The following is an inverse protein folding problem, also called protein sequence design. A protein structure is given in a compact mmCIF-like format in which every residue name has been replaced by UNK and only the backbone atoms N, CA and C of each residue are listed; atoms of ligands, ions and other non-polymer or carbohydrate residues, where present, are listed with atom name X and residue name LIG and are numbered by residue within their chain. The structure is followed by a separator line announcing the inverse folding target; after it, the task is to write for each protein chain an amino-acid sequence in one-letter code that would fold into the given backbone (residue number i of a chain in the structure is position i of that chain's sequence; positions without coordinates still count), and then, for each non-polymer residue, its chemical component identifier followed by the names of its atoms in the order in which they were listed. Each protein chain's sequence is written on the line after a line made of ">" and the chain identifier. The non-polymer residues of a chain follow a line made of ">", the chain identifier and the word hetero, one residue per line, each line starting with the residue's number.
data_IF_821728885471
#
_entry.id   IF_821728885471
#
_cell.length_a   1.000
_cell.length_b   1.000
_cell.length_c   1.000
_cell.angle_alpha   90.00
_cell.angle_beta   90.00
_cell.angle_gamma   90.00
#
_symmetry.space_group_name_H-M   'P 1'
#
loop_
_entity.id
_entity.type
_entity.pdbx_description
1 polymer ?
#
# COMPACT_ATOMS: atom_id res chain seq x y z
N UNK A 1 -40.68 13.58 12.66
CA UNK A 1 -39.18 13.92 13.14
C UNK A 1 -39.01 14.54 11.33
N UNK A 2 -38.24 15.39 11.79
CA UNK A 2 -37.55 16.23 10.53
C UNK A 2 -36.65 15.12 9.72
N UNK A 3 -36.69 15.35 8.25
CA UNK A 3 -35.96 14.61 7.29
C UNK A 3 -34.54 15.39 7.14
N UNK A 4 -34.73 17.12 7.49
CA UNK A 4 -33.46 17.76 6.95
C UNK A 4 -32.57 17.61 8.78
N UNK A 5 -32.94 17.23 10.04
CA UNK A 5 -31.75 17.41 10.97
C UNK A 5 -31.13 15.89 10.79
N UNK A 6 -31.56 14.96 9.83
CA UNK A 6 -30.78 13.90 9.91
C UNK A 6 -29.66 13.77 9.19
N UNK A 7 -30.07 14.39 7.59
CA UNK A 7 -28.80 15.12 6.92
C UNK A 7 -27.95 16.14 7.23
N UNK A 8 -28.37 17.13 8.26
CA UNK A 8 -27.26 17.71 8.68
C UNK A 8 -26.55 17.16 9.89
N UNK A 9 -26.72 16.03 10.48
CA UNK A 9 -25.65 15.57 11.51
C UNK A 9 -25.15 14.65 10.67
N UNK A 10 -25.65 13.82 9.86
CA UNK A 10 -25.00 13.13 8.78
C UNK A 10 -23.72 13.96 8.07
N UNK A 11 -24.04 14.71 7.77
CA UNK A 11 -23.08 16.29 7.07
C UNK A 11 -21.76 15.99 8.13
N UNK A 12 -22.24 16.66 9.43
CA UNK A 12 -21.42 16.64 10.66
C UNK A 12 -20.63 15.62 11.04
N UNK A 13 -20.93 14.34 10.87
CA UNK A 13 -20.44 13.46 11.35
C UNK A 13 -19.34 12.95 10.18
N UNK A 14 -19.73 13.26 8.81
CA UNK A 14 -18.80 12.79 7.46
C UNK A 14 -17.84 13.77 7.45
N UNK A 15 -17.54 14.81 8.02
CA UNK A 15 -16.72 15.86 7.39
C UNK A 15 -15.71 16.35 9.08
N UNK A 16 -15.75 15.59 10.21
CA UNK A 16 -15.08 16.31 10.87
C UNK A 16 -13.31 15.36 11.28
N UNK A 17 -12.59 16.65 11.11
CA UNK A 17 -11.81 16.35 11.01
C UNK A 17 -10.76 16.45 11.71
N UNK A 18 -9.62 15.58 11.92
CA UNK A 18 -8.86 15.24 13.27
C UNK A 18 -8.29 16.33 13.67
N UNK A 19 -7.77 16.64 14.82
CA UNK A 19 -7.38 17.85 15.66
C UNK A 19 -5.81 17.90 14.78
N UNK A 20 -4.59 18.82 14.94
CA UNK A 20 -3.78 18.28 15.01
C UNK A 20 -3.16 18.74 16.20
N UNK A 21 -3.80 19.61 17.44
CA UNK A 21 -3.16 19.74 18.94
C UNK A 21 -3.28 18.24 19.06
N UNK A 22 -4.27 17.32 19.15
CA UNK A 22 -4.34 16.36 19.92
C UNK A 22 -3.58 15.31 18.97
N UNK A 23 -3.12 15.20 18.02
CA UNK A 23 -2.14 14.35 17.23
C UNK A 23 -0.98 14.56 17.95
N UNK A 24 -0.21 15.88 18.10
CA UNK A 24 1.01 15.88 18.47
C UNK A 24 1.33 16.00 20.31
N UNK A 25 -0.03 15.27 20.63
CA UNK A 25 -0.02 14.82 22.33
C UNK A 25 0.84 13.26 21.61
N UNK A 26 0.30 13.29 20.97
CA UNK A 26 0.80 11.44 20.58
C UNK A 26 2.12 11.12 19.80
N UNK A 27 2.42 12.15 19.05
CA UNK A 27 3.65 12.32 18.31
C UNK A 27 4.75 12.15 19.07
N UNK A 28 5.56 10.77 18.83
CA UNK A 28 6.40 9.96 19.52
C UNK A 28 8.33 10.30 18.71
N UNK A 29 7.91 10.74 17.75
CA UNK A 29 9.39 11.23 16.61
C UNK A 29 9.17 12.70 16.62
N UNK A 30 10.53 13.19 16.99
CA UNK A 30 10.92 15.00 16.47
C UNK A 30 10.65 14.78 14.60
N UNK A 31 11.59 13.54 14.22
CA UNK A 31 12.00 13.66 12.80
C UNK A 31 11.60 11.87 12.34
N UNK A 32 11.48 11.81 11.12
CA UNK A 32 11.32 10.49 10.83
C UNK A 32 12.44 10.40 9.69
N UNK A 33 13.44 11.48 9.96
CA UNK A 33 14.45 11.44 9.02
C UNK A 33 15.79 11.00 9.67
N UNK A 34 15.61 12.04 11.46
CA UNK A 34 16.65 12.04 12.06
C UNK A 34 16.68 10.64 13.23
N UNK A 35 15.78 9.85 12.55
CA UNK A 35 15.47 8.48 13.69
C UNK A 35 15.89 6.97 12.60
N UNK A 36 16.30 5.90 13.82
CA UNK A 36 16.71 4.63 13.21
C UNK A 36 16.07 3.50 13.23
N UNK A 37 16.07 2.61 12.90
CA UNK A 37 15.06 1.30 12.74
C UNK A 37 14.86 0.54 13.95
N UNK A 38 16.39 0.70 14.76
CA UNK A 38 16.18 0.55 16.54
C UNK A 38 14.92 1.51 17.54
N UNK A 39 15.33 2.65 16.85
CA UNK A 39 14.07 3.38 17.76
C UNK A 39 12.36 3.09 17.12
N UNK A 40 12.49 2.89 15.92
CA UNK A 40 11.00 2.76 15.85
C UNK A 40 11.00 1.57 15.81
N UNK A 41 11.51 0.45 15.73
CA UNK A 41 11.18 -1.18 16.77
C UNK A 41 11.08 -1.07 18.29
N UNK A 42 11.47 -0.38 19.36
CA UNK A 42 11.36 -0.10 20.03
C UNK A 42 9.69 1.00 20.90
N UNK A 43 9.82 1.60 19.84
CA UNK A 43 8.58 2.03 19.72
C UNK A 43 6.70 1.47 19.47
N UNK A 44 7.20 0.62 18.72
CA UNK A 44 5.98 -0.90 18.33
C UNK A 44 6.16 -2.04 19.53
N UNK A 45 7.37 -2.30 20.72
CA UNK A 45 7.42 -2.98 21.63
C UNK A 45 6.65 -2.26 23.01
N UNK A 46 6.35 -1.09 22.69
CA UNK A 46 5.87 -0.32 24.36
C UNK A 46 4.42 -0.27 23.71
N UNK A 47 3.94 -0.29 22.36
CA UNK A 47 2.38 -0.17 22.04
C UNK A 47 1.20 -1.11 22.57
N UNK A 48 0.92 -0.41 24.04
CA UNK A 48 0.06 -1.35 24.20
C UNK A 48 -1.06 -2.13 23.26
N UNK A 49 -1.72 -1.81 22.59
CA UNK A 49 -3.05 -1.85 21.94
C UNK A 49 -2.77 -2.91 20.54
N UNK A 50 -1.21 -3.04 20.16
CA UNK A 50 -0.59 -4.04 19.23
C UNK A 50 -0.36 -5.21 19.84
N UNK A 51 -0.34 -5.46 21.52
CA UNK A 51 0.21 -6.81 21.98
C UNK A 51 -1.65 -7.78 21.87
N UNK A 52 -2.54 -7.18 21.24
CA UNK A 52 -3.58 -8.11 21.63
C UNK A 52 -3.30 -8.82 19.96
N UNK A 53 -2.72 -7.84 19.08
CA UNK A 53 -3.35 -8.63 17.76
C UNK A 53 -1.80 -8.48 16.99
N UNK A 54 -0.51 -9.28 17.85
CA UNK A 54 0.28 -9.78 17.60
C UNK A 54 0.19 -10.89 16.05
N UNK A 55 1.28 -10.56 15.12
CA UNK A 55 1.35 -12.51 14.13
C UNK A 55 1.81 -13.11 14.82
N UNK A 56 1.64 -14.70 14.25
CA UNK A 56 2.17 -15.41 14.73
C UNK A 56 4.41 -15.41 14.29
N UNK A 57 4.44 -14.54 13.19
CA UNK A 57 5.84 -14.28 13.53
C UNK A 57 6.45 -15.49 12.40
N UNK A 58 5.43 -16.03 11.80
CA UNK A 58 6.08 -17.15 10.53
C UNK A 58 5.74 -16.73 9.99
N UNK A 59 6.37 -17.29 8.65
CA UNK A 59 5.87 -17.18 6.75
C UNK A 59 6.35 -18.49 6.59
N UNK A 60 4.95 -19.39 5.66
CA UNK A 60 5.12 -19.95 5.05
C UNK A 60 5.06 -20.02 3.54
N UNK A 61 6.26 -21.20 2.69
CA UNK A 61 6.37 -21.09 1.35
C UNK A 61 5.51 -22.12 0.56
N UNK A 62 4.43 -22.06 -0.47
CA UNK A 62 4.07 -23.03 -0.94
C UNK A 62 4.72 -23.32 -2.18
N UNK A 63 5.16 -24.86 -2.05
CA UNK A 63 6.67 -24.83 -2.50
C UNK A 63 6.59 -25.29 -4.04
N UNK A 64 5.13 -25.22 -4.79
CA UNK A 64 4.69 -25.37 -6.19
C UNK A 64 4.95 -24.04 -6.80
N UNK A 65 4.68 -22.90 -6.16
CA UNK A 65 4.27 -21.06 -6.78
C UNK A 65 5.32 -20.04 -6.00
N UNK A 66 5.68 -20.44 -5.23
CA UNK A 66 6.67 -19.46 -4.53
C UNK A 66 5.49 -18.65 -3.30
N UNK A 67 4.50 -18.80 -3.17
CA UNK A 67 3.70 -17.99 -2.52
C UNK A 67 4.13 -17.95 -1.08
N UNK A 68 4.26 -16.51 -0.43
CA UNK A 68 4.50 -16.61 1.11
C UNK A 68 3.06 -16.34 1.75
N UNK A 69 2.70 -16.96 2.55
CA UNK A 69 1.89 -17.33 3.81
C UNK A 69 1.98 -16.91 5.16
N UNK A 70 1.70 -15.56 5.45
CA UNK A 70 1.79 -15.27 6.73
C UNK A 70 0.48 -15.19 7.69
N UNK A 71 0.54 -15.84 8.80
CA UNK A 71 -0.26 -15.82 10.12
C UNK A 71 -0.53 -14.93 10.53
N UNK A 72 -1.71 -14.26 10.98
CA UNK A 72 -2.14 -13.43 12.14
C UNK A 72 -3.92 -13.58 12.03
N UNK A 73 -4.15 -14.77 12.98
CA UNK A 73 -5.42 -15.07 13.22
C UNK A 73 -6.54 -13.75 14.19
N UNK A 74 -5.54 -13.00 14.81
CA UNK A 74 -6.23 -11.64 15.71
C UNK A 74 -6.55 -10.72 14.44
N UNK A 75 -5.83 -10.75 13.21
CA UNK A 75 -6.66 -10.12 12.12
C UNK A 75 -8.12 -9.82 11.54
N UNK A 76 -8.81 -11.44 11.86
CA UNK A 76 -10.17 -11.33 11.68
C UNK A 76 -10.65 -10.70 12.33
N UNK A 77 -10.03 -10.21 13.62
CA UNK A 77 -11.23 -9.53 14.78
C UNK A 77 -11.01 -7.85 14.63
N UNK A 78 -10.01 -7.37 13.26
CA UNK A 78 -9.89 -5.38 13.19
C UNK A 78 -11.33 -5.23 13.00
N UNK A 79 -11.98 -4.19 13.22
CA UNK A 79 -12.47 -3.26 13.10
C UNK A 79 -12.93 -2.93 11.25
N UNK A 80 -14.36 -2.74 11.18
CA UNK A 80 -14.94 -2.66 9.95
C UNK A 80 -15.85 -1.50 9.81
N UNK A 81 -15.05 -0.30 8.97
CA UNK A 81 -16.21 0.74 9.29
C UNK A 81 -17.38 0.36 7.62
N UNK A 82 -16.90 -0.66 7.19
CA UNK A 82 -16.93 -0.74 5.55
C UNK A 82 -18.49 -1.43 5.80
N UNK A 83 -19.79 -1.54 5.34
CA UNK A 83 -20.80 -2.44 5.45
C UNK A 83 -20.83 -3.92 5.12
N UNK A 84 -20.99 -4.60 5.67
CA UNK A 84 -21.20 -6.05 5.92
C UNK A 84 -22.16 -6.50 4.81
N UNK A 85 -21.80 -7.31 3.91
CA UNK A 85 -22.45 -7.82 2.93
C UNK A 85 -23.19 -9.16 3.75
N UNK A 86 -24.90 -8.64 3.88
CA UNK A 86 -25.95 -8.95 4.54
C UNK A 86 -26.61 -8.38 5.43
N UNK A 87 -26.45 -7.22 6.05
CA UNK A 87 -26.93 -6.47 6.74
C UNK A 87 -27.85 -5.55 5.69
N UNK A 88 -29.44 -6.27 6.59
CA UNK A 88 -30.23 -5.86 5.97
C UNK A 88 -30.88 -4.67 5.73
N UNK A 89 -31.59 -3.47 5.33
CA UNK A 89 -31.73 -2.53 5.31
C UNK A 89 -32.89 -1.94 6.18
N UNK A 90 -32.86 -2.42 7.47
CA UNK A 90 -33.63 -2.34 8.16
C UNK A 90 -32.98 -1.19 9.45
N UNK A 91 -31.28 -2.02 9.06
CA UNK A 91 -30.39 -0.66 10.34
C UNK A 91 -29.97 0.51 9.71
N UNK A 92 -30.75 1.04 9.17
CA UNK A 92 -30.35 2.61 8.01
C UNK A 92 -29.87 3.36 9.45
N UNK A 93 -29.79 3.58 10.51
CA UNK A 93 -29.72 4.55 11.65
C UNK A 93 -28.21 4.95 12.43
N UNK A 94 -27.26 4.46 11.49
CA UNK A 94 -25.71 4.97 12.40
C UNK A 94 -25.12 4.34 11.78
N UNK A 95 -24.42 5.77 11.07
CA UNK A 95 -22.76 6.11 10.27
C UNK A 95 -22.04 5.80 11.87
N UNK A 96 -21.30 4.57 11.20
CA UNK A 96 -20.29 4.81 11.83
C UNK A 96 -19.36 5.46 12.22
N UNK A 97 -18.90 5.94 13.61
CA UNK A 97 -18.10 7.12 13.41
C UNK A 97 -16.82 6.67 13.13
N UNK A 98 -16.34 7.30 12.23
CA UNK A 98 -14.54 7.21 11.79
C UNK A 98 -13.67 6.90 12.91
N UNK A 99 -13.04 6.14 13.40
CA UNK A 99 -12.56 5.94 14.22
C UNK A 99 -11.00 6.93 14.46
N UNK A 100 -10.70 7.63 13.22
CA UNK A 100 -9.34 8.02 12.85
C UNK A 100 -9.83 9.44 13.12
N UNK A 101 -11.11 9.80 12.33
CA UNK A 101 -11.62 11.51 12.81
C UNK A 101 -11.57 11.38 14.21
N UNK A 102 -12.33 10.41 15.07
CA UNK A 102 -12.11 10.80 16.54
C UNK A 102 -11.23 11.02 17.37
N UNK A 103 -9.58 10.93 16.92
CA UNK A 103 -8.38 10.51 17.26
C UNK A 103 -7.78 9.37 17.93
N UNK A 104 -8.73 8.25 17.80
CA UNK A 104 -8.70 7.18 17.86
C UNK A 104 -7.67 5.95 17.35
N UNK A 105 -6.38 6.52 17.50
CA UNK A 105 -5.13 6.00 16.52
C UNK A 105 -4.52 5.40 17.83
N UNK A 106 -3.05 4.77 17.07
CA UNK A 106 -1.67 4.26 17.63
C UNK A 106 -1.19 5.93 17.81
N UNK A 107 0.21 6.12 18.71
CA UNK A 107 1.19 6.71 18.30
C UNK A 107 1.59 7.12 17.32
N UNK A 108 1.43 8.40 16.67
CA UNK A 108 2.02 8.79 15.55
C UNK A 108 3.69 8.95 15.73
N UNK A 109 4.20 8.87 14.22
CA UNK A 109 5.52 8.90 14.00
C UNK A 109 5.87 9.65 13.53
N UNK A 110 5.20 10.37 12.56
CA UNK A 110 5.38 11.61 11.91
C UNK A 110 4.31 12.01 11.06
N UNK A 111 4.12 13.37 10.84
CA UNK A 111 3.26 14.59 10.24
C UNK A 111 4.14 15.56 10.28
N UNK A 112 3.06 15.93 8.41
CA UNK A 112 3.15 16.87 8.05
C UNK A 112 2.11 17.76 7.24
N UNK A 113 2.02 19.17 7.38
CA UNK A 113 1.27 20.05 7.04
C UNK A 113 0.66 19.94 5.78
N UNK A 114 -0.84 20.29 5.08
CA UNK A 114 -0.85 20.09 3.71
C UNK A 114 -1.23 21.41 3.62
N UNK A 115 -1.73 21.73 2.17
CA UNK A 115 -2.50 22.77 2.15
C UNK A 115 -3.91 23.50 2.87
N UNK A 116 -4.71 22.08 3.02
CA UNK A 116 -5.64 22.15 3.77
C UNK A 116 -5.13 20.59 5.10
N UNK A 117 -5.52 20.57 5.92
CA UNK A 117 -5.06 19.95 7.04
C UNK A 117 -3.59 19.44 7.10
N UNK A 118 -3.86 17.62 7.37
CA UNK A 118 -2.29 17.03 7.53
C UNK A 118 -2.13 15.60 7.15
N UNK A 119 -0.94 15.08 6.38
CA UNK A 119 -0.67 14.14 6.62
C UNK A 119 -0.35 13.65 7.94
N UNK A 120 -0.49 12.38 8.59
CA UNK A 120 0.47 11.69 9.49
C UNK A 120 0.90 10.10 9.45
N UNK A 121 2.04 9.93 9.90
CA UNK A 121 2.18 7.83 10.06
C UNK A 121 2.00 7.92 11.58
N UNK A 122 1.28 6.47 11.43
CA UNK A 122 1.35 5.72 12.64
C UNK A 122 1.74 4.64 12.37
N UNK A 123 1.56 3.85 13.74
CA UNK A 123 2.14 2.38 13.78
C UNK A 123 0.62 1.66 13.67
N UNK A 124 0.48 0.34 12.84
CA UNK A 124 -0.64 -0.30 12.04
C UNK A 124 -1.16 -1.02 13.90
N UNK A 125 -2.29 -0.40 14.29
CA UNK A 125 -2.48 -1.94 15.52
C UNK A 125 -2.70 -3.33 15.18
N UNK A 126 -3.10 -3.16 14.16
CA UNK A 126 -3.18 -4.96 13.05
C UNK A 126 -1.99 -5.24 12.47
N UNK A 127 -1.05 -5.33 12.73
CA UNK A 127 0.32 -5.50 12.01
C UNK A 127 0.57 -7.06 11.34
N UNK A 128 0.96 -7.03 10.23
CA UNK A 128 1.34 -8.47 9.29
C UNK A 128 2.71 -8.71 9.72
N UNK A 129 3.30 -7.75 10.07
CA UNK A 129 4.79 -8.45 11.11
C UNK A 129 4.77 -7.50 12.08
N UNK A 130 6.19 -7.77 13.08
CA UNK A 130 6.39 -7.20 14.01
C UNK A 130 7.54 -7.19 14.64
N UNK A 131 8.19 -6.47 15.16
CA UNK A 131 9.56 -6.56 15.76
C UNK A 131 10.16 -7.71 17.22
N UNK A 132 10.25 -8.94 16.42
CA UNK A 132 10.70 -9.86 17.57
C UNK A 132 11.70 -9.94 18.10
N UNK A 133 12.13 -9.46 19.47
CA UNK A 133 12.84 -10.03 19.91
C UNK A 133 13.21 -12.21 20.37
N UNK A 134 13.49 -12.53 19.62
CA UNK A 134 13.97 -13.95 19.79
C UNK A 134 13.05 -15.06 20.37
N UNK A 135 12.08 -15.04 19.97
CA UNK A 135 10.54 -15.95 21.03
C UNK A 135 9.40 -16.42 20.15
N UNK A 136 10.08 -16.89 18.57
CA UNK A 136 9.14 -17.56 18.01
C UNK A 136 8.91 -18.89 18.24
N UNK A 137 7.77 -19.10 18.68
CA UNK A 137 7.86 -20.92 18.73
C UNK A 137 8.14 -21.59 17.96
N UNK A 138 9.58 -21.63 17.89
CA UNK A 138 10.28 -22.48 16.38
C UNK A 138 9.87 -23.34 17.21
N UNK A 139 9.55 -24.04 15.82
CA UNK A 139 9.69 -26.02 16.14
C UNK A 139 11.00 -26.47 15.94
N UNK A 140 11.75 -25.81 17.09
CA UNK A 140 13.14 -26.47 17.07
C UNK A 140 14.38 -26.03 16.59
N UNK A 141 14.18 -25.33 15.14
CA UNK A 141 15.57 -25.68 14.33
C UNK A 141 15.99 -24.16 14.04
N UNK A 142 17.20 -24.10 14.19
CA UNK A 142 18.03 -22.88 14.06
C UNK A 142 17.53 -22.05 12.88
N UNK A 143 17.38 -20.67 13.17
CA UNK A 143 17.53 -20.32 11.99
C UNK A 143 18.57 -20.37 10.70
N UNK A 144 19.91 -20.59 10.96
CA UNK A 144 20.57 -20.77 9.82
C UNK A 144 20.53 -22.39 8.76
N UNK A 145 19.95 -22.65 9.12
CA UNK A 145 19.53 -24.37 8.57
C UNK A 145 18.32 -24.42 8.70
N UNK A 146 16.67 -23.69 8.64
CA UNK A 146 15.87 -23.52 7.87
C UNK A 146 15.43 -24.17 6.54
N UNK A 147 15.68 -25.76 6.35
CA UNK A 147 15.14 -25.62 4.71
C UNK A 147 13.32 -24.95 4.61
N UNK A 148 13.58 -24.50 3.11
CA UNK A 148 12.11 -24.02 2.79
C UNK A 148 11.62 -25.84 3.11
N UNK A 149 10.34 -25.82 4.36
CA UNK A 149 9.48 -26.86 4.80
C UNK A 149 8.72 -26.40 6.12
N UNK A 150 7.93 -27.61 6.71
CA UNK A 150 7.10 -26.93 7.66
C UNK A 150 7.40 -26.18 8.66
N UNK A 151 8.74 -26.13 9.11
CA UNK A 151 8.71 -24.91 9.81
C UNK A 151 8.72 -23.80 10.07
N UNK A 152 8.35 -23.30 8.71
CA UNK A 152 8.58 -22.12 8.07
C UNK A 152 9.84 -20.95 7.93
N UNK A 153 9.41 -19.64 7.86
CA UNK A 153 10.43 -18.55 7.76
C UNK A 153 10.45 -17.59 9.28
N UNK A 154 11.20 -17.76 9.64
CA UNK A 154 10.88 -16.48 11.09
C UNK A 154 10.66 -15.38 10.29
N UNK A 155 9.44 -14.47 10.79
CA UNK A 155 9.24 -13.20 10.44
C UNK A 155 9.10 -12.43 10.87
N UNK A 156 10.16 -10.79 10.71
CA UNK A 156 10.21 -10.13 11.65
C UNK A 156 9.97 -8.59 10.60
N UNK A 157 9.50 -7.43 11.35
CA UNK A 157 9.78 -6.30 11.00
C UNK A 157 8.32 -5.43 11.49
N UNK A 158 7.95 -4.15 10.87
CA UNK A 158 7.34 -3.06 11.27
C UNK A 158 5.98 -2.88 10.06
N UNK A 159 4.85 -2.48 10.36
CA UNK A 159 3.94 -2.37 9.66
C UNK A 159 3.32 -0.94 10.10
N UNK A 160 2.98 -0.19 9.36
CA UNK A 160 2.72 1.59 9.25
C UNK A 160 1.55 1.58 8.78
N UNK A 161 0.88 2.77 8.91
CA UNK A 161 0.02 3.49 8.16
C UNK A 161 0.41 4.89 7.64
N UNK A 162 0.15 5.46 6.48
CA UNK A 162 -0.28 6.72 6.26
C UNK A 162 -1.30 7.05 5.81
N UNK A 163 -2.03 8.07 6.35
CA UNK A 163 -3.14 8.66 6.32
C UNK A 163 -2.71 9.80 5.45
N UNK A 164 -3.63 10.20 4.70
CA UNK A 164 -3.24 10.31 2.80
C UNK A 164 -3.55 12.09 3.59
N UNK A 165 -4.66 12.61 4.43
CA UNK A 165 -4.87 13.41 4.98
C UNK A 165 -5.78 13.39 6.72
N UNK A 166 -6.13 14.66 7.19
CA UNK A 166 -6.79 14.19 8.17
C UNK A 166 -8.20 14.48 8.18
N UNK A 167 -8.60 15.05 6.90
CA UNK A 167 -9.92 15.27 6.46
C UNK A 167 -10.62 13.51 5.68
N UNK A 168 -11.79 13.45 6.11
CA UNK A 168 -12.32 12.23 6.00
C UNK A 168 -12.72 11.67 4.25
N UNK A 169 -12.97 12.90 3.85
CA UNK A 169 -13.67 12.68 2.81
C UNK A 169 -11.83 13.29 1.48
N UNK A 170 -10.79 13.18 1.98
CA UNK A 170 -9.67 14.00 1.16
C UNK A 170 -9.04 12.20 0.92
N UNK A 171 -8.64 12.19 -0.20
CA UNK A 171 -7.61 11.08 -0.65
C UNK A 171 -7.08 11.63 -2.06
N UNK A 172 -6.16 10.45 -2.52
CA UNK A 172 -5.45 10.89 -3.71
C UNK A 172 -6.34 11.08 -5.02
N UNK A 173 -7.40 10.89 -5.20
CA UNK A 173 -8.31 11.65 -6.17
C UNK A 173 -8.67 12.85 -6.28
N UNK A 174 -8.57 13.30 -5.20
CA UNK A 174 -9.53 14.53 -4.66
C UNK A 174 -8.69 15.72 -4.18
N UNK A 175 -7.24 15.60 -3.74
CA UNK A 175 -6.47 16.35 -3.25
C UNK A 175 -5.26 17.29 -4.11
N UNK A 176 -4.90 18.75 -3.76
CA UNK A 176 -3.90 19.28 -4.77
C UNK A 176 -2.95 18.54 -5.22
N UNK A 177 -2.07 18.39 -6.20
CA UNK A 177 -0.89 17.48 -6.68
C UNK A 177 0.65 17.70 -5.50
N UNK A 178 0.44 19.41 -5.17
CA UNK A 178 1.47 19.98 -4.10
C UNK A 178 1.47 18.87 -2.50
N UNK A 179 0.15 18.68 -2.42
CA UNK A 179 -0.18 17.73 -1.18
C UNK A 179 0.28 16.53 -1.51
N UNK A 180 -0.07 15.82 -2.08
CA UNK A 180 0.30 14.71 -2.98
C UNK A 180 1.77 14.53 -2.94
N UNK A 181 2.31 15.18 -3.25
CA UNK A 181 3.80 15.08 -3.63
C UNK A 181 4.46 15.53 -2.24
N UNK A 182 3.98 15.82 -0.99
CA UNK A 182 4.46 15.87 0.52
C UNK A 182 4.30 14.50 0.85
N UNK A 183 2.76 14.04 0.54
CA UNK A 183 2.82 12.84 1.07
C UNK A 183 3.14 11.67 0.40
N UNK A 184 4.18 11.77 -0.79
CA UNK A 184 5.00 10.74 -0.94
C UNK A 184 6.42 11.32 -0.53
N UNK A 185 6.87 12.75 -0.05
CA UNK A 185 8.07 12.44 0.12
C UNK A 185 7.88 12.24 1.45
N UNK A 186 6.60 12.27 2.43
CA UNK A 186 6.43 11.43 3.81
C UNK A 186 7.18 10.30 4.02
N UNK A 187 6.24 9.88 2.32
CA UNK A 187 6.56 7.80 2.70
C UNK A 187 7.85 7.28 2.04
N UNK A 188 8.67 8.23 1.38
CA UNK A 188 10.03 8.00 0.78
C UNK A 188 10.95 8.14 2.09
N UNK A 189 11.18 9.14 2.76
CA UNK A 189 12.05 9.19 3.88
C UNK A 189 11.65 8.19 4.87
N UNK A 190 10.43 7.21 5.04
CA UNK A 190 10.13 6.17 6.05
C UNK A 190 10.84 5.13 5.24
N UNK A 191 10.51 5.02 3.79
CA UNK A 191 11.31 4.01 2.80
C UNK A 191 12.51 3.61 3.10
N UNK A 192 13.44 5.41 2.81
CA UNK A 192 14.88 5.37 2.98
C UNK A 192 15.73 5.02 4.44
N UNK A 193 14.89 5.47 5.78
CA UNK A 193 15.08 5.23 7.14
C UNK A 193 15.29 3.43 7.30
N UNK A 194 14.06 2.73 6.77
CA UNK A 194 13.69 1.30 7.14
C UNK A 194 15.17 0.51 5.93
N UNK A 195 15.23 0.72 5.01
CA UNK A 195 16.48 0.41 4.19
C UNK A 195 17.65 0.65 4.62
N UNK A 196 17.71 1.81 5.07
CA UNK A 196 19.56 2.08 5.47
C UNK A 196 19.91 2.39 6.68
N UNK A 197 18.73 2.01 7.68
CA UNK A 197 19.39 1.96 9.09
C UNK A 197 18.85 0.69 9.28
N UNK A 198 18.56 -0.38 9.19
CA UNK A 198 18.30 -1.82 9.59
C UNK A 198 19.60 -3.01 9.58
N UNK A 199 20.64 -2.77 9.43
CA UNK A 199 21.53 -3.58 9.29
C UNK A 199 22.04 -4.49 10.00
N UNK A 200 21.78 -4.48 11.16
CA UNK A 200 22.10 -5.81 11.99
C UNK A 200 20.96 -6.80 12.09
N UNK A 201 19.24 -6.41 11.45
CA UNK A 201 18.24 -6.77 11.94
C UNK A 201 17.63 -7.85 11.12
N UNK A 202 18.25 -7.18 9.37
CA UNK A 202 17.62 -7.76 8.27
C UNK A 202 18.49 -8.22 7.45
N UNK A 203 17.72 -9.09 6.59
CA UNK A 203 18.99 -9.58 5.25
C UNK A 203 19.89 -8.30 4.61
N UNK A 204 20.87 -8.83 4.24
CA UNK A 204 21.46 -7.88 3.79
C UNK A 204 20.43 -7.95 1.97
N UNK A 205 20.51 -6.86 0.95
CA UNK A 205 20.40 -7.15 -0.18
C UNK A 205 21.40 -7.44 -1.46
N UNK A 206 22.28 -8.20 -0.19
CA UNK A 206 23.84 -8.35 -1.16
C UNK A 206 23.15 -9.00 -2.68
N UNK A 207 22.34 -10.35 -2.29
CA UNK A 207 22.18 -11.05 -3.28
C UNK A 207 21.84 -10.31 -5.09
N UNK A 208 21.51 -8.77 -4.67
CA UNK A 208 21.04 -8.40 -6.11
C UNK A 208 22.10 -7.25 -6.61
N UNK A 209 23.43 -7.28 -5.97
CA UNK A 209 24.42 -6.17 -6.44
C UNK A 209 24.33 -5.18 -5.98
N UNK A 210 23.32 -4.22 -5.18
CA UNK A 210 22.93 -2.97 -5.75
C UNK A 210 24.01 -2.35 -4.44
N UNK A 211 24.24 -1.02 -4.70
CA UNK A 211 25.33 0.04 -4.10
C UNK A 211 24.21 0.91 -3.96
N UNK A 212 23.49 1.74 -2.78
CA UNK A 212 23.92 1.39 -1.23
C UNK A 212 23.58 0.25 -1.05
N UNK A 213 23.54 -0.58 0.29
CA UNK A 213 23.23 -1.64 0.69
C UNK A 213 22.49 -1.29 1.37
N UNK A 214 20.84 -2.19 0.68
CA UNK A 214 19.45 -1.91 1.85
C UNK A 214 19.65 -3.20 2.39
N UNK A 215 18.78 -3.49 3.41
CA UNK A 215 18.08 -4.60 4.00
C UNK A 215 17.02 -4.17 3.79
N UNK A 216 16.23 -5.64 3.95
CA UNK A 216 14.79 -6.15 4.50
C UNK A 216 14.31 -5.89 2.89
N UNK A 217 12.97 -5.46 3.13
CA UNK A 217 11.88 -4.93 1.63
C UNK A 217 10.75 -4.00 2.20
N UNK A 218 10.63 -3.63 1.25
CA UNK A 218 9.22 -2.42 1.83
C UNK A 218 8.34 -2.91 0.72
N UNK A 219 7.13 -2.66 1.28
CA UNK A 219 5.67 -3.38 1.02
C UNK A 219 5.14 -1.82 1.19
N UNK A 220 4.50 -1.36 -0.27
CA UNK A 220 3.74 -0.16 -0.10
C UNK A 220 2.45 -0.61 -0.82
N UNK A 221 1.51 -0.48 -0.05
CA UNK A 221 -0.23 -0.75 -0.70
C UNK A 221 -1.00 0.17 -0.56
N UNK A 222 -1.65 0.14 -1.52
CA UNK A 222 -3.27 1.18 -0.85
C UNK A 222 -4.75 0.12 -0.87
N UNK A 223 -5.68 -0.11 -0.44
CA UNK A 223 -6.95 -1.00 -0.18
C UNK A 223 -7.63 0.31 0.28
N UNK A 224 -8.95 -0.01 -1.51
CA UNK A 224 -10.04 0.96 -0.97
C UNK A 224 -11.37 -0.22 -1.28
N UNK A 225 -12.25 -0.30 -0.26
CA UNK A 225 -13.45 -0.82 -0.11
C UNK A 225 -12.78 -2.30 0.20
N UNK A 226 -14.38 -2.80 0.57
CA UNK A 226 -13.75 -4.24 1.75
C UNK A 226 -13.72 -5.26 0.43
N UNK A 227 -14.20 -5.51 -0.56
CA UNK A 227 -13.71 -6.56 -1.74
C UNK A 227 -12.66 -6.86 -1.65
N UNK A 228 -11.58 -5.94 -1.75
CA UNK A 228 -10.20 -5.80 -2.15
C UNK A 228 -9.34 -5.59 -0.58
N UNK A 229 -10.06 -5.94 0.42
CA UNK A 229 -9.28 -5.97 1.96
C UNK A 229 -8.79 -4.73 2.59
N UNK A 230 -9.88 -3.36 1.97
CA UNK A 230 -9.60 -2.43 2.68
C UNK A 230 -10.96 -2.45 4.21
N UNK A 231 -10.44 -2.23 5.07
CA UNK A 231 -11.49 -2.15 6.10
C UNK A 231 -11.64 -0.40 6.78
N UNK A 232 -11.20 0.52 6.45
CA UNK A 232 -11.43 1.49 6.64
C UNK A 232 -11.33 2.55 5.58
N UNK A 233 -12.65 3.42 5.60
CA UNK A 233 -12.79 4.47 4.44
C UNK A 233 -11.94 5.20 4.44
N UNK A 234 -11.32 5.89 5.55
CA UNK A 234 -11.07 6.75 5.78
C UNK A 234 -9.26 6.69 4.79
N UNK A 235 -8.60 7.83 4.27
CA UNK A 235 -8.02 7.47 2.94
C UNK A 235 -6.31 7.15 3.26
N UNK A 236 -5.64 6.12 3.42
CA UNK A 236 -4.81 5.73 3.60
C UNK A 236 -4.04 4.46 2.87
N UNK A 237 -2.50 4.74 3.11
CA UNK A 237 -1.76 3.44 2.53
C UNK A 237 -0.76 2.57 4.06
N UNK A 238 -0.64 1.49 3.23
CA UNK A 238 -0.03 0.99 4.44
C UNK A 238 0.99 0.31 3.80
N UNK A 239 2.08 0.32 5.04
CA UNK A 239 3.74 -0.01 4.50
C UNK A 239 4.06 -0.95 5.95
N UNK A 240 4.70 -2.02 5.51
CA UNK A 240 5.13 -3.02 5.63
C UNK A 240 6.72 -3.44 5.31
N UNK A 241 7.39 -3.21 6.44
CA UNK A 241 8.72 -3.89 6.27
C UNK A 241 8.82 -5.47 6.85
N UNK A 242 9.95 -5.79 6.33
CA UNK A 242 10.25 -7.17 6.79
C UNK A 242 11.39 -7.77 6.29
N UNK A 243 11.86 -8.73 7.00
CA UNK A 243 12.86 -10.06 5.71
C UNK A 243 12.24 -10.91 4.98
N UNK A 244 11.16 -10.98 4.61
CA UNK A 244 10.14 -11.45 3.90
C UNK A 244 9.92 -10.49 2.49
N UNK A 245 10.40 -10.85 1.13
CA UNK A 245 10.29 -10.77 -0.30
C UNK A 245 9.12 -11.07 -0.70
N UNK A 246 8.28 -10.54 -0.76
CA UNK A 246 6.75 -11.07 -1.55
C UNK A 246 7.22 -11.55 -2.82
N UNK A 247 6.34 -12.51 -3.26
CA UNK A 247 6.84 -13.37 -4.56
C UNK A 247 6.75 -12.27 -6.01
N UNK A 248 6.02 -11.60 -5.88
CA UNK A 248 5.81 -10.28 -7.16
C UNK A 248 7.30 -9.87 -7.51
N UNK A 249 7.70 -9.30 -5.94
CA UNK A 249 9.14 -8.79 -6.15
C UNK A 249 10.04 -9.65 -6.22
N UNK A 250 10.42 -10.63 -6.13
CA UNK A 250 11.19 -11.87 -6.52
C UNK A 250 11.06 -12.34 -8.18
N UNK A 251 9.72 -12.07 -8.86
CA UNK A 251 9.31 -12.46 -10.01
C UNK A 251 10.17 -11.26 -11.16
N UNK A 252 10.06 -9.76 -10.19
CA UNK A 252 10.64 -8.72 -11.15
C UNK A 252 12.15 -8.98 -11.09
N UNK A 253 12.76 -9.63 -9.76
CA UNK A 253 13.99 -9.54 -10.31
C UNK A 253 14.69 -10.86 -10.73
N UNK A 254 14.37 -12.44 -11.16
CA UNK A 254 13.86 -13.30 -11.97
C UNK A 254 13.65 -12.54 -13.66
N UNK A 255 12.86 -11.82 -13.55
CA UNK A 255 12.44 -11.38 -14.86
C UNK A 255 13.94 -10.57 -15.32
N UNK A 256 14.49 -9.49 -14.46
CA UNK A 256 15.93 -8.37 -14.73
C UNK A 256 16.70 -10.17 -15.16
N UNK A 257 17.16 -10.82 -14.41
CA UNK A 257 17.63 -11.63 -14.50
C UNK A 257 18.29 -12.50 -15.82
N UNK A 258 16.96 -12.69 -16.57
CA UNK A 258 16.44 -13.29 -17.84
C UNK A 258 16.40 -12.67 -18.74
N UNK A 259 15.99 -11.51 -18.87
CA UNK A 259 15.59 -10.64 -20.24
C UNK A 259 16.96 -9.31 -19.99
N UNK A 260 17.43 -9.47 -18.86
CA UNK A 260 18.65 -8.79 -19.21
C UNK A 260 18.45 -6.95 -18.95
N UNK A 261 17.33 -6.60 -18.95
CA UNK A 261 16.63 -5.05 -18.52
C UNK A 261 15.26 -5.62 -17.76
N UNK A 262 14.93 -4.58 -16.61
CA UNK A 262 14.49 -4.57 -15.50
C UNK A 262 12.69 -4.23 -15.88
N UNK A 263 11.27 -4.48 -15.55
CA UNK A 263 10.45 -4.84 -16.27
C UNK A 263 9.65 -3.61 -16.96
N UNK A 264 10.10 -2.36 -16.33
CA UNK A 264 9.49 -1.07 -16.72
C UNK A 264 10.33 -0.26 -17.97
N UNK A 265 11.82 -1.02 -17.74
CA UNK A 265 12.18 -0.45 -19.50
C UNK A 265 11.47 -1.40 -20.33
N UNK A 266 11.46 -3.07 -20.32
CA UNK A 266 10.68 -3.70 -21.07
C UNK A 266 9.43 -3.16 -21.34
N UNK A 267 8.54 -3.13 -20.14
CA UNK A 267 7.17 -2.55 -20.60
C UNK A 267 7.37 -1.07 -21.57
N UNK A 268 7.94 0.13 -21.11
CA UNK A 268 8.24 1.24 -21.99
C UNK A 268 8.93 1.33 -23.18
N UNK A 269 9.41 0.12 -23.65
CA UNK A 269 9.62 -0.65 -24.82
C UNK A 269 8.70 -1.12 -26.26
N UNK A 270 8.07 -2.20 -25.13
CA UNK A 270 7.41 -3.11 -26.21
C UNK A 270 5.47 -2.80 -25.80
N UNK A 271 5.30 -1.70 -25.23
CA UNK A 271 3.73 -1.92 -24.71
C UNK A 271 3.52 -0.62 -25.61
N UNK A 272 2.28 -1.10 -26.81
CA UNK A 272 1.66 -0.43 -27.83
C UNK A 272 1.96 1.07 -27.84
N UNK A 273 1.85 2.28 -28.10
CA UNK A 273 1.36 3.24 -27.80
C UNK A 273 0.44 3.66 -27.90
N UNK A 274 -0.82 3.16 -28.55
CA UNK A 274 -2.03 3.33 -28.07
C UNK A 274 -3.13 2.50 -26.63
N UNK A 275 -2.01 2.35 -26.36
CA UNK A 275 -2.17 1.64 -24.75
C UNK A 275 -1.59 2.94 -23.87
N UNK A 276 -1.00 4.15 -24.24
CA UNK A 276 -1.03 4.89 -23.54
C UNK A 276 -1.98 5.49 -23.07
N UNK A 277 -2.29 6.39 -21.64
CA UNK A 277 -3.22 7.07 -21.38
C UNK A 277 -3.03 8.21 -20.94
N UNK A 278 -1.53 8.90 -20.52
CA UNK A 278 -1.22 9.88 -20.18
C UNK A 278 0.12 10.18 -20.17
N UNK A 279 0.69 10.83 -20.74
CA UNK A 279 2.26 11.38 -20.50
C UNK A 279 2.49 12.51 -19.33
N UNK A 280 3.05 12.11 -18.33
CA UNK A 280 3.56 13.02 -17.11
C UNK A 280 5.12 13.79 -17.93
N UNK A 281 5.80 13.56 -18.54
CA UNK A 281 7.02 14.07 -18.77
C UNK A 281 7.87 13.33 -18.23
N UNK A 282 7.88 13.15 -16.91
CA UNK A 282 8.49 12.21 -16.23
C UNK A 282 7.88 10.52 -15.41
N UNK A 283 6.87 10.50 -15.83
CA UNK A 283 5.96 9.60 -15.64
C UNK A 283 5.71 9.14 -16.77
N UNK A 284 4.98 7.71 -17.32
CA UNK A 284 3.39 7.35 -18.07
C UNK A 284 2.85 7.04 -17.39
N UNK A 285 1.71 6.94 -17.50
CA UNK A 285 0.37 6.20 -17.25
C UNK A 285 -0.59 5.23 -18.30
N UNK A 286 -0.36 3.77 -18.46
CA UNK A 286 -0.32 3.02 -19.40
C UNK A 286 -1.51 1.95 -19.36
N UNK A 287 -2.31 1.85 -20.07
CA UNK A 287 -3.42 0.10 -19.67
C UNK A 287 -1.99 -0.89 -20.37
N UNK A 288 -1.83 -2.12 -19.77
CA UNK A 288 -0.98 -3.21 -19.99
C UNK A 288 -1.33 -4.05 -20.68
N UNK A 289 -0.97 -4.26 -22.52
CA UNK A 289 -1.40 -5.03 -23.45
C UNK A 289 -1.46 -6.66 -22.82
N UNK A 290 -1.29 -6.75 -21.85
CA UNK A 290 -1.42 -8.24 -21.21
C UNK A 290 -2.83 -7.24 -19.48
N UNK A 291 -3.57 -7.03 -20.03
CA UNK A 291 -4.55 -6.31 -19.21
C UNK A 291 -5.30 -7.63 -18.79
N UNK A 292 -4.86 -7.88 -17.04
CA UNK A 292 -6.15 -9.11 -16.80
C UNK A 292 -7.31 -8.72 -16.08
N UNK A 293 -7.78 -8.24 -15.98
CA UNK A 293 -9.14 -7.14 -15.64
C UNK A 293 -9.53 -6.11 -16.52
N UNK A 294 -10.70 -5.53 -16.75
CA UNK A 294 -10.94 -4.62 -16.92
C UNK A 294 -10.36 -3.18 -16.06
N UNK A 295 -10.00 -2.15 -16.91
CA UNK A 295 -9.43 -0.68 -16.06
C UNK A 295 -7.99 -0.92 -15.74
N UNK A 296 -7.57 -2.10 -15.45
CA UNK A 296 -5.78 -2.04 -15.12
C UNK A 296 -4.95 -1.13 -15.82
N UNK A 297 -4.40 -0.36 -14.73
CA UNK A 297 -3.37 0.58 -15.18
C UNK A 297 -1.70 0.62 -14.51
N UNK A 298 -1.04 0.88 -15.47
CA UNK A 298 0.18 1.15 -14.58
C UNK A 298 0.68 2.34 -14.98
N UNK A 299 1.48 2.53 -13.47
CA UNK A 299 2.33 4.27 -13.99
C UNK A 299 3.70 3.72 -13.94
N UNK A 300 4.31 3.90 -14.97
CA UNK A 300 6.05 3.95 -14.90
C UNK A 300 6.67 4.90 -14.88
N UNK A 301 7.50 4.96 -14.45
CA UNK A 301 8.68 5.90 -14.33
C UNK A 301 9.42 6.04 -16.04
N UNK A 302 10.21 6.76 -16.00
CA UNK A 302 10.75 7.20 -17.51
C UNK A 302 12.41 6.69 -17.71
N UNK A 303 12.76 7.09 -15.93
CA UNK A 303 13.93 6.76 -15.49
C UNK A 303 13.73 5.53 -14.82
N UNK A 304 14.16 4.44 -15.64
CA UNK A 304 13.91 3.03 -14.43
C UNK A 304 14.82 2.48 -14.20
N UNK A 305 16.60 3.23 -13.88
CA UNK A 305 17.26 3.20 -12.74
C UNK A 305 17.02 3.30 -11.56
N UNK A 306 15.42 3.97 -11.01
CA UNK A 306 15.23 3.96 -9.96
C UNK A 306 14.29 3.06 -9.60
N UNK A 307 14.46 2.83 -8.27
CA UNK A 307 14.05 1.34 -7.86
C UNK A 307 13.31 1.23 -6.93
N UNK A 308 13.36 2.77 -6.27
CA UNK A 308 12.79 2.82 -4.60
C UNK A 308 12.28 4.82 -4.86
N UNK A 309 11.22 4.87 -4.05
CA UNK A 309 10.54 6.44 -3.72
C UNK A 309 11.87 7.04 -3.38
N UNK A 310 12.24 7.01 -2.59
CA UNK A 310 13.44 7.87 -2.05
C UNK A 310 14.58 8.32 -2.84
N UNK A 311 14.46 7.36 -3.97
CA UNK A 311 15.51 7.63 -5.07
C UNK A 311 14.81 9.09 -6.50
N UNK A 312 13.58 9.27 -6.15
CA UNK A 312 12.81 10.23 -7.09
C UNK A 312 13.47 11.76 -6.88
N UNK A 313 13.80 12.69 -7.62
CA UNK A 313 13.60 13.94 -7.62
C UNK A 313 12.01 15.01 -7.65
N UNK A 314 12.28 15.67 -7.30
CA UNK A 314 11.32 16.78 -7.61
C UNK A 314 10.19 16.27 -8.55
N UNK A 315 11.10 16.76 -9.56
CA UNK A 315 9.97 16.51 -10.85
C UNK A 315 9.62 14.84 -11.20
N UNK A 316 9.95 13.74 -10.95
CA UNK A 316 9.65 12.72 -10.77
C UNK A 316 8.57 12.14 -9.85
N UNK A 317 8.78 12.92 -8.80
CA UNK A 317 7.27 12.99 -7.25
C UNK A 317 5.93 13.62 -8.30
N UNK A 318 6.51 15.04 -8.25
CA UNK A 318 5.11 15.82 -9.47
C UNK A 318 4.66 14.56 -10.01
N UNK A 319 5.04 13.83 -11.20
CA UNK A 319 4.87 13.07 -11.67
C UNK A 319 4.04 11.72 -11.46
N UNK A 320 4.44 11.48 -10.96
CA UNK A 320 4.03 10.22 -9.49
C UNK A 320 2.54 10.58 -9.38
N UNK A 321 2.79 11.34 -8.39
CA UNK A 321 1.38 12.20 -7.83
C UNK A 321 0.05 12.30 -8.58
N UNK A 322 1.04 13.38 -9.87
CA UNK A 322 0.02 13.50 -10.80
C UNK A 322 -0.70 11.77 -11.78
N UNK A 323 -0.16 10.85 -11.70
CA UNK A 323 -0.15 9.57 -11.98
C UNK A 323 -1.22 9.04 -11.17
N UNK A 324 -0.59 8.94 -10.31
CA UNK A 324 -1.98 8.47 -9.13
C UNK A 324 -2.80 9.24 -8.67
N UNK A 325 -2.95 10.73 -8.85
CA UNK A 325 -4.45 11.23 -8.35
C UNK A 325 -5.33 10.67 -10.17
N UNK A 326 -4.74 10.99 -11.00
CA UNK A 326 -5.58 10.46 -12.59
C UNK A 326 -5.80 8.93 -12.21
N UNK A 327 -5.01 8.22 -12.43
CA UNK A 327 -5.97 6.86 -12.07
C UNK A 327 -6.76 6.36 -11.46
N UNK A 328 -6.53 7.22 -9.65
CA UNK A 328 -7.82 6.82 -9.12
C UNK A 328 -8.65 7.34 -9.45
N UNK A 329 -8.98 8.84 -9.94
CA UNK A 329 -10.27 9.25 -10.12
C UNK A 329 -10.46 8.51 -11.40
N UNK A 330 -9.89 8.31 -12.50
CA UNK A 330 -10.49 7.21 -13.52
C UNK A 330 -11.28 6.17 -12.77
N UNK A 331 -11.11 5.64 -11.61
CA UNK A 331 -11.33 4.15 -11.17
C UNK A 331 -12.46 4.82 -10.55
N UNK A 332 -12.32 5.87 -9.80
CA UNK A 332 -13.39 6.58 -8.72
C UNK A 332 -15.02 6.82 -10.01
N UNK A 333 -14.68 7.43 -11.36
CA UNK A 333 -15.54 7.77 -12.56
C UNK A 333 -16.13 6.13 -12.82
N UNK A 334 -15.47 5.26 -13.22
CA UNK A 334 -15.59 4.01 -13.93
C UNK A 334 -16.56 3.14 -12.97
N UNK A 335 -15.86 2.40 -11.91
CA UNK A 335 -16.66 1.85 -11.22
C UNK A 335 -18.18 2.07 -10.87
N UNK A 336 -18.47 3.08 -10.39
CA UNK A 336 -20.60 3.37 -10.66
C UNK A 336 -20.79 3.14 -11.45
N UNK A 337 -20.17 4.03 -13.12
CA UNK A 337 -20.97 3.39 -14.05
C UNK A 337 -21.31 2.03 -14.67
N UNK A 338 -19.63 1.36 -14.38
CA UNK A 338 -20.08 -0.29 -14.64
C UNK A 338 -21.56 -0.78 -13.48
N UNK A 339 -22.03 -0.31 -12.52
CA UNK A 339 -22.49 -0.75 -11.29
C UNK A 339 -21.97 -1.54 -10.31
N UNK A 340 -20.64 -1.26 -9.77
CA UNK A 340 -19.88 -1.12 -9.24
C UNK A 340 -19.60 -0.37 -8.46
N UNK A 341 -19.23 -0.84 -6.96
CA UNK A 341 -18.96 -0.12 -5.55
C UNK A 341 -17.10 0.08 -5.70
N UNK A 342 -16.88 1.28 -5.31
CA UNK A 342 -15.55 1.56 -5.71
C UNK A 342 -14.86 0.85 -4.67
N UNK A 343 -14.07 -0.45 -5.32
CA UNK A 343 -12.98 -0.81 -4.79
C UNK A 343 -11.74 -1.18 -5.58
N UNK A 344 -10.68 -0.83 -5.17
CA UNK A 344 -9.71 -1.27 -5.39
C UNK A 344 -8.23 -1.51 -4.74
N UNK A 345 -7.34 -1.91 -5.48
CA UNK A 345 -5.80 -2.01 -4.33
C UNK A 345 -4.69 -0.98 -5.90
N UNK A 346 -3.82 -0.40 -5.12
CA UNK A 346 -3.09 0.20 -5.75
C UNK A 346 -1.57 -0.47 -4.87
N UNK A 347 -0.72 -1.26 -5.48
CA UNK A 347 0.76 -1.69 -5.47
C UNK A 347 1.91 -0.92 -6.00
N UNK A 348 2.89 -0.32 -5.37
CA UNK A 348 4.11 -0.29 -5.24
C UNK A 348 5.10 -1.12 -5.44
N UNK A 349 5.32 -1.21 -7.03
CA UNK A 349 6.67 -2.04 -7.55
C UNK A 349 8.29 -1.72 -7.06
N UNK A 350 8.69 -1.75 -6.19
CA UNK A 350 10.01 -1.52 -5.81
C UNK A 350 10.94 -2.53 -5.96
N UNK A 351 12.22 -1.96 -5.70
CA UNK A 351 13.10 -2.93 -4.85
C UNK A 351 14.39 -3.47 -6.45
N UNK A 352 14.72 -4.43 -6.52
CA UNK A 352 16.00 -4.73 -7.26
C UNK A 352 15.18 -5.43 -8.22
N UNK A 353 15.60 -4.98 -9.76
CA UNK A 353 14.87 -6.00 -10.82
C UNK A 353 13.42 -5.38 -11.10
N UNK A 354 12.96 -4.35 -10.93
CA UNK A 354 11.51 -3.63 -11.22
C UNK A 354 11.52 -2.63 -12.26
N UNK A 355 12.18 -1.44 -11.50
CA UNK A 355 12.54 -0.37 -12.22
C UNK A 355 11.28 -0.07 -11.59
N UNK A 356 11.02 1.31 -10.46
CA UNK A 356 10.17 1.25 -9.41
C UNK A 356 8.87 1.88 -10.65
N UNK A 357 7.81 1.09 -10.48
CA UNK A 357 6.43 1.58 -11.15
C UNK A 357 5.28 1.09 -9.81
N UNK A 358 3.94 1.57 -10.40
CA UNK A 358 2.89 1.65 -9.29
C UNK A 358 1.72 0.53 -10.52
N UNK A 359 0.89 -0.08 -9.79
CA UNK A 359 -0.04 -0.54 -10.79
C UNK A 359 -1.44 -0.89 -9.55
N UNK A 360 -2.34 -0.21 -10.44
CA UNK A 360 -3.75 0.14 -9.92
C UNK A 360 -4.54 -1.33 -10.45
N UNK A 361 -5.37 -2.05 -9.26
CA UNK A 361 -5.79 -2.92 -9.75
C UNK A 361 -7.96 -2.79 -9.18
N UNK A 362 -8.11 -2.21 -10.05
CA UNK A 362 -9.89 -2.12 -9.21
C UNK A 362 -10.36 -3.41 -9.87
N UNK A 363 -11.46 -3.71 -8.42
CA UNK A 363 -12.73 -4.57 -8.69
C UNK A 363 -13.40 -4.48 -9.61
N UNK A 364 -13.16 -4.37 -10.69
CA UNK A 364 -14.24 -4.74 -12.21
C UNK A 364 -14.78 -6.05 -12.53
N UNK A 365 -14.37 -7.06 -12.00
CA UNK A 365 -14.54 -8.74 -12.43
C UNK A 365 -14.23 -9.15 -11.04
N UNK A 366 -14.84 -10.55 -10.78
CA UNK A 366 -14.43 -11.36 -10.10
C UNK A 366 -13.40 -12.19 -10.37
N UNK A 367 -12.68 -12.90 -9.42
CA UNK A 367 -12.12 -14.20 -9.62
C UNK A 367 -12.58 -15.46 -9.09
N UNK A 368 -12.75 -16.18 -10.76
CA UNK A 368 -13.43 -17.02 -10.99
C UNK A 368 -12.07 -18.59 -10.78
N UNK A 369 -12.65 -19.53 -11.05
CA UNK A 369 -11.65 -21.03 -10.89
C UNK A 369 -10.31 -20.74 -12.30
N UNK A 370 -10.40 -19.96 -12.94
CA UNK A 370 -9.54 -19.82 -14.07
C UNK A 370 -8.38 -19.07 -13.91
N UNK A 371 -8.66 -17.40 -13.06
CA UNK A 371 -7.94 -16.70 -12.58
C UNK A 371 -6.97 -17.25 -11.51
N UNK A 372 -7.80 -18.56 -10.74
CA UNK A 372 -6.65 -19.08 -9.38
C UNK A 372 -6.14 -20.00 -10.03
N UNK A 373 -6.15 -20.42 -11.15
CA UNK A 373 -5.13 -21.19 -11.91
C UNK A 373 -3.63 -20.23 -12.60
N UNK A 374 -4.55 -19.32 -12.49
CA UNK A 374 -3.40 -17.94 -13.32
C UNK A 374 -3.69 -18.07 -14.64
N UNK A 375 -4.91 -18.18 -14.93
CA UNK A 375 -5.05 -17.97 -16.69
C UNK A 375 -6.26 -16.82 -16.54
N UNK A 376 -6.09 -15.61 -16.56
CA UNK A 376 -7.07 -14.41 -16.42
C UNK A 376 -7.56 -14.44 -17.51
N UNK A 377 -9.18 -14.33 -17.46
CA UNK A 377 -10.11 -13.61 -18.40
C UNK A 377 -10.67 -12.51 -18.59
N UNK A 378 -9.73 -11.83 -19.06
CA UNK A 378 -10.14 -10.21 -18.69
C UNK A 378 -11.62 -9.79 -20.11
N UNK A 379 -12.27 -9.48 -19.11
CA UNK A 379 -14.01 -8.79 -19.53
C UNK A 379 -13.94 -7.57 -20.44
N UNK A 380 -12.71 -7.12 -20.94
CA UNK A 380 -13.15 -5.91 -21.78
C UNK A 380 -11.05 -6.13 -22.69
N UNK A 381 -11.45 -5.27 -23.48
CA UNK A 381 -10.34 -4.79 -24.97
C UNK A 381 -9.53 -3.70 -24.18
N UNK A 382 -8.34 -3.77 -24.37
CA UNK A 382 -7.34 -2.75 -23.74
C UNK A 382 -6.94 -1.71 -24.49
N UNK A 383 -7.27 -1.60 -25.55
CA UNK A 383 -7.29 -0.38 -26.68
C UNK A 383 -8.32 0.29 -26.31
N UNK A 384 -10.12 0.00 -26.17
CA UNK A 384 -11.22 0.21 -25.89
C UNK A 384 -11.20 1.23 -24.56
N UNK A 385 -10.36 0.36 -23.73
CA UNK A 385 -10.23 1.15 -22.33
C UNK A 385 -9.33 1.75 -22.23
N UNK A 386 -8.33 2.06 -22.96
CA UNK A 386 -6.81 2.79 -23.37
C UNK A 386 -7.58 4.31 -23.66
N UNK A 387 -8.54 4.32 -24.70
CA UNK A 387 -9.26 5.10 -25.09
C UNK A 387 -10.46 5.77 -24.42
N UNK A 388 -10.72 4.89 -23.72
CA UNK A 388 -11.70 5.60 -22.92
C UNK A 388 -11.25 6.38 -21.66
N UNK A 389 -10.56 5.95 -20.96
CA UNK A 389 -9.51 6.02 -19.98
C UNK A 389 -8.99 7.72 -20.71
N UNK A 390 -8.79 8.17 -22.00
CA UNK A 390 -7.84 9.16 -22.31
C UNK A 390 -9.11 10.05 -22.52
N UNK A 391 -10.44 9.95 -22.81
CA UNK A 391 -11.50 10.75 -23.22
C UNK A 391 -12.43 11.37 -21.42
N UNK A 392 -12.07 10.90 -20.53
CA UNK A 392 -11.93 11.08 -19.39
C UNK A 392 -11.50 12.45 -18.60
#
# INVERSE_FOLDING_TARGET
>A
MNPQGCQEDRELIMNKALSRLDLDKILQLKSITESSYAQLAALFEVEPGIREYLPEGICQIDPRSGERVLYNPARGRRPHDNRALGESQSDQGAVKACLVCEGKTTAVIDVADLSEGFTFINKNLYPIVFPQKGSGRYLGLSPEHAPVGPAGIPVQGLHFLQWTSSFHDKDWHNMPVQDLVLVLRRLASLEKLLLTSSTNSMPSNRVWGDQPKYHGFVSIIKNVGQLVGGSLAHGHQQIAFSNIIPKRAYQNWRFEAEMRENFSTYLLRTNPEELVVNDYGQATLLVPYFMRRPYEMLLLLKDTSKRYLHQLNTAEMAAVASGWKRAIAAIHTVMPEIGREIAFNVITHNGPGCGLYFEFLPYTQENGGFELLGLSVCQANPLEVAQGLREM
#
